data_IF_711522980308
#
_entry.id   IF_711522980308
#
_cell.length_a   1.000
_cell.length_b   1.000
_cell.length_c   1.000
_cell.angle_alpha   90.00
_cell.angle_beta   90.00
_cell.angle_gamma   90.00
#
_symmetry.space_group_name_H-M   'P 1'
#
loop_
_entity.id
_entity.type
_entity.pdbx_description
1 polymer ?
#
# COMPACT_ATOMS: atom_id res chain seq x y z
N UNK A 1 1.69 40.39 13.87
CA UNK A 1 1.16 39.60 15.00
C UNK A 1 0.64 38.58 14.11
N UNK A 2 0.86 37.20 13.76
CA UNK A 2 0.45 36.15 13.01
C UNK A 2 -0.84 35.80 14.19
N UNK A 3 -1.93 35.60 13.47
CA UNK A 3 -2.96 34.70 13.86
C UNK A 3 -2.30 33.09 14.15
N UNK A 4 -3.25 32.56 15.40
CA UNK A 4 -2.65 31.15 15.17
C UNK A 4 -3.56 30.91 13.89
N UNK A 5 -2.82 29.58 13.29
CA UNK A 5 -3.43 29.04 12.50
C UNK A 5 -4.34 28.00 13.65
N UNK A 6 -5.69 28.15 12.88
CA UNK A 6 -6.97 26.78 13.10
C UNK A 6 -6.10 25.48 13.27
N UNK A 7 -5.58 24.74 13.77
CA UNK A 7 -5.44 23.52 13.66
C UNK A 7 -6.03 22.86 12.17
N UNK A 8 -5.09 22.46 11.14
CA UNK A 8 -5.79 21.89 9.91
C UNK A 8 -6.70 20.33 10.54
N UNK A 9 -8.10 20.91 10.12
CA UNK A 9 -9.02 19.38 10.51
C UNK A 9 -9.00 18.12 9.81
N UNK A 10 -8.32 17.38 10.64
CA UNK A 10 -7.92 16.12 10.13
C UNK A 10 -9.30 15.13 8.93
N UNK A 11 -9.47 15.10 8.01
CA UNK A 11 -9.89 14.16 7.52
C UNK A 11 -9.34 12.58 6.93
N UNK A 12 -11.10 11.63 6.77
CA UNK A 12 -10.99 10.08 6.97
C UNK A 12 -11.54 10.10 5.27
N UNK A 13 -11.40 9.64 4.58
CA UNK A 13 -12.44 9.11 3.24
C UNK A 13 -12.34 7.81 3.22
N UNK A 14 -13.31 7.21 3.42
CA UNK A 14 -13.31 5.41 3.59
C UNK A 14 -14.56 4.90 2.89
N UNK A 15 -13.89 4.01 2.44
CA UNK A 15 -15.08 3.53 1.32
C UNK A 15 -14.49 1.96 0.65
N UNK A 16 -15.38 1.40 0.05
CA UNK A 16 -14.87 -0.23 -1.18
C UNK A 16 -13.72 0.44 -1.96
N UNK A 17 -12.57 -0.30 -2.54
CA UNK A 17 -12.27 -0.09 -3.64
C UNK A 17 -12.90 0.20 -4.71
N UNK A 18 -12.28 1.17 -5.77
CA UNK A 18 -12.73 2.06 -6.67
C UNK A 18 -13.68 2.87 -6.80
N UNK A 19 -13.73 3.58 -5.71
CA UNK A 19 -14.64 4.63 -5.48
C UNK A 19 -13.98 6.11 -5.55
N UNK A 20 -13.15 6.10 -6.26
CA UNK A 20 -12.24 7.33 -7.03
C UNK A 20 -11.29 8.30 -5.79
N UNK A 21 -11.39 7.42 -4.67
CA UNK A 21 -10.34 8.27 -3.74
C UNK A 21 -9.20 8.86 -3.82
N UNK A 22 -7.94 7.76 -4.43
CA UNK A 22 -6.91 8.30 -4.85
C UNK A 22 -7.40 9.65 -5.64
N UNK A 23 -8.23 9.65 -7.31
CA UNK A 23 -8.30 10.27 -8.07
C UNK A 23 -8.42 11.57 -6.99
N UNK A 24 -9.60 12.00 -6.50
CA UNK A 24 -10.08 13.19 -5.42
C UNK A 24 -8.71 13.99 -4.83
N UNK A 25 -8.37 12.71 -4.41
CA UNK A 25 -7.08 13.26 -3.48
C UNK A 25 -5.72 14.47 -4.44
N UNK A 26 -5.82 13.26 -5.22
CA UNK A 26 -4.74 14.38 -6.45
C UNK A 26 -5.51 15.47 -6.76
N UNK A 27 -6.56 15.64 -7.24
CA UNK A 27 -7.39 17.13 -7.47
C UNK A 27 -7.38 17.78 -6.44
N UNK A 28 -7.48 17.50 -5.29
CA UNK A 28 -7.41 18.37 -3.84
C UNK A 28 -5.89 18.95 -3.72
N UNK A 29 -4.90 17.75 -3.49
CA UNK A 29 -3.60 18.15 -3.68
C UNK A 29 -2.73 19.27 -4.96
N UNK A 30 -3.55 18.77 -6.56
CA UNK A 30 -3.28 19.90 -7.21
C UNK A 30 -4.15 21.91 -6.99
N UNK A 31 -5.07 21.74 -6.00
CA UNK A 31 -5.53 22.48 -6.15
C UNK A 31 -4.96 23.56 -4.92
N UNK A 32 -4.16 23.23 -3.92
CA UNK A 32 -3.17 24.12 -3.18
C UNK A 32 -2.40 24.06 -3.85
N UNK A 33 -1.15 24.88 -3.06
CA UNK A 33 -0.01 25.42 -3.31
C UNK A 33 0.93 24.46 -3.54
N UNK A 34 1.24 23.95 -2.66
CA UNK A 34 1.91 22.79 -2.16
C UNK A 34 0.99 21.44 -1.95
N UNK A 35 2.10 20.30 -2.02
CA UNK A 35 1.01 18.27 -1.83
C UNK A 35 2.11 17.57 -1.56
N UNK A 36 2.16 16.76 -0.99
CA UNK A 36 2.41 15.36 -0.77
C UNK A 36 1.19 14.12 -0.95
N UNK A 37 1.45 13.04 -1.41
CA UNK A 37 0.82 12.11 -1.76
C UNK A 37 1.46 10.75 -1.51
N UNK A 38 1.09 9.99 -0.59
CA UNK A 38 1.55 8.51 0.08
C UNK A 38 0.59 7.35 -0.47
N UNK A 39 1.32 6.66 -1.00
CA UNK A 39 0.97 5.69 -1.92
C UNK A 39 1.72 4.50 -1.35
N UNK A 40 0.60 3.28 -1.57
CA UNK A 40 0.96 2.07 -0.82
C UNK A 40 2.09 1.03 -1.86
N UNK A 41 2.09 1.58 -3.29
CA UNK A 41 3.02 0.50 -4.22
C UNK A 41 3.56 1.83 -4.89
N UNK A 42 4.71 1.72 -5.56
CA UNK A 42 5.80 1.99 -6.18
C UNK A 42 4.98 2.42 -7.82
N UNK A 43 4.58 1.01 -8.08
CA UNK A 43 3.81 1.30 -9.53
C UNK A 43 2.67 2.19 -9.66
N UNK A 44 2.12 2.59 -8.50
CA UNK A 44 0.49 2.91 -8.71
C UNK A 44 1.36 4.74 -8.39
N UNK A 45 2.60 4.74 -7.55
CA UNK A 45 2.89 6.02 -7.06
C UNK A 45 3.36 6.85 -8.98
N UNK A 46 4.09 5.34 -9.19
CA UNK A 46 4.05 6.28 -10.89
C UNK A 46 3.70 6.43 -11.69
N UNK A 47 1.97 5.68 -11.78
CA UNK A 47 1.11 6.07 -12.88
C UNK A 47 0.44 7.08 -12.03
N UNK A 48 0.38 7.45 -10.89
CA UNK A 48 0.11 8.92 -10.21
C UNK A 48 0.74 9.89 -10.55
N UNK A 49 2.32 9.88 -10.71
CA UNK A 49 2.96 11.01 -11.15
C UNK A 49 2.62 11.54 -12.53
N UNK A 50 2.90 10.11 -13.62
CA UNK A 50 2.73 10.28 -15.14
C UNK A 50 1.46 10.65 -15.30
N UNK A 51 0.46 10.73 -14.41
CA UNK A 51 -0.94 11.20 -14.76
C UNK A 51 -1.04 13.00 -14.49
N UNK A 52 -0.45 13.35 -13.45
CA UNK A 52 0.21 14.68 -12.77
C UNK A 52 0.99 15.37 -13.78
N UNK A 53 1.96 14.73 -14.20
CA UNK A 53 3.06 15.17 -15.56
C UNK A 53 2.50 15.62 -16.29
N UNK A 54 0.87 15.13 -16.94
CA UNK A 54 -0.13 15.56 -18.16
C UNK A 54 -0.86 16.77 -18.10
N UNK A 55 -1.00 17.14 -16.86
CA UNK A 55 -1.53 18.50 -16.31
C UNK A 55 -0.86 19.41 -15.74
N UNK A 56 0.18 19.07 -15.08
CA UNK A 56 1.38 19.88 -14.49
C UNK A 56 2.42 19.84 -15.14
N UNK A 57 3.26 21.20 -15.64
CA UNK A 57 4.29 21.11 -15.05
C UNK A 57 5.13 20.49 -14.70
N UNK A 58 6.22 19.55 -15.42
CA UNK A 58 7.06 17.97 -14.69
C UNK A 58 8.21 19.06 -14.18
N UNK A 59 8.37 19.73 -14.10
CA UNK A 59 9.32 20.65 -13.36
C UNK A 59 8.68 20.87 -12.00
N UNK A 60 7.85 20.99 -11.96
CA UNK A 60 6.80 21.28 -10.30
C UNK A 60 6.18 19.58 -9.60
N UNK A 61 6.52 18.62 -10.14
CA UNK A 61 6.14 17.27 -9.85
C UNK A 61 7.37 16.64 -9.35
N UNK A 62 7.40 16.21 -8.37
CA UNK A 62 8.46 14.98 -7.83
C UNK A 62 8.13 13.76 -7.59
N UNK A 63 8.60 12.63 -8.22
CA UNK A 63 8.53 11.11 -7.71
C UNK A 63 9.69 10.58 -6.56
N UNK A 64 9.25 10.00 -5.74
CA UNK A 64 9.88 9.63 -4.33
C UNK A 64 9.60 8.31 -4.35
N UNK A 65 10.26 7.11 -4.67
CA UNK A 65 10.44 5.53 -3.99
C UNK A 65 11.38 5.06 -3.72
N UNK A 66 11.20 4.28 -3.21
CA UNK A 66 12.56 3.03 -2.72
C UNK A 66 13.44 2.65 -3.94
N UNK A 67 13.47 2.65 -5.39
CA UNK A 67 13.78 2.76 -6.44
C UNK A 67 13.72 4.59 -7.45
N UNK A 68 13.23 5.17 -7.23
CA UNK A 68 12.97 6.27 -8.12
C UNK A 68 13.21 7.45 -7.17
N UNK A 69 14.01 8.29 -7.57
CA UNK A 69 14.46 9.92 -6.97
C UNK A 69 13.94 10.47 -8.29
N UNK A 70 13.22 11.18 -8.92
CA UNK A 70 12.64 12.71 -9.43
C UNK A 70 12.38 14.13 -8.52
N UNK A 71 13.01 14.49 -8.51
CA UNK A 71 13.35 15.70 -7.47
C UNK A 71 13.82 16.91 -8.13
N UNK A 72 12.69 17.90 -9.07
CA UNK A 72 12.99 18.80 -9.83
C UNK A 72 13.10 19.63 -8.86
N UNK A 73 14.14 21.20 -8.80
CA UNK A 73 14.45 22.31 -7.94
C UNK A 73 13.10 23.24 -7.44
N UNK A 74 12.04 23.28 -8.58
CA UNK A 74 10.64 23.87 -8.34
C UNK A 74 10.07 22.68 -8.00
N UNK A 75 9.89 21.51 -7.31
CA UNK A 75 9.10 20.38 -7.15
C UNK A 75 7.75 20.89 -5.76
N UNK A 76 6.62 21.10 -6.36
CA UNK A 76 5.59 21.68 -5.34
C UNK A 76 4.40 20.48 -4.97
N UNK A 77 4.66 19.60 -6.02
CA UNK A 77 3.90 18.73 -5.29
C UNK A 77 4.70 16.97 -5.74
N UNK A 78 3.93 16.17 -4.49
CA UNK A 78 5.47 15.05 -4.52
C UNK A 78 4.49 13.69 -4.03
N UNK A 79 4.94 13.09 -5.61
CA UNK A 79 4.32 11.92 -5.29
C UNK A 79 4.95 10.66 -4.89
N UNK A 80 4.81 10.24 -4.02
CA UNK A 80 5.89 9.16 -2.63
C UNK A 80 4.98 7.99 -3.07
N UNK A 81 5.79 6.56 -2.29
CA UNK A 81 5.64 5.87 -1.77
C UNK A 81 5.73 6.20 0.09
N UNK A 82 4.56 5.47 1.14
CA UNK A 82 4.46 5.85 2.14
C UNK A 82 5.87 6.00 2.77
N UNK A 83 6.48 5.03 2.60
CA UNK A 83 7.77 4.99 3.29
C UNK A 83 8.46 6.34 2.66
N UNK A 84 8.64 6.38 1.23
CA UNK A 84 9.95 7.48 1.28
C UNK A 84 9.24 9.29 1.00
N UNK A 85 8.22 9.30 1.76
CA UNK A 85 7.24 10.56 2.07
C UNK A 85 8.59 11.02 2.66
N UNK A 86 8.76 12.76 2.23
CA UNK A 86 9.72 13.62 2.88
C UNK A 86 9.17 14.35 4.32
N UNK A 87 8.60 14.02 5.12
CA UNK A 87 8.15 14.28 6.46
C UNK A 87 8.82 15.55 7.21
N UNK A 88 9.95 16.02 6.57
CA UNK A 88 11.03 17.38 7.36
C UNK A 88 10.36 18.49 6.20
N UNK A 89 9.72 18.14 5.07
CA UNK A 89 9.03 19.41 4.43
C UNK A 89 7.92 19.25 4.79
N UNK A 90 7.50 20.54 4.41
CA UNK A 90 6.31 21.30 5.02
C UNK A 90 5.47 21.35 4.02
N UNK A 91 3.65 20.54 3.75
CA UNK A 91 3.25 20.82 2.54
C UNK A 91 1.98 21.72 3.19
N UNK A 92 1.15 22.04 2.33
CA UNK A 92 0.05 22.24 2.37
C UNK A 92 -1.31 21.57 2.35
N UNK A 93 -0.84 20.44 1.56
CA UNK A 93 -1.51 19.23 1.84
C UNK A 93 -0.78 18.20 1.78
N UNK A 94 -1.27 17.03 2.46
CA UNK A 94 -0.88 15.63 2.96
C UNK A 94 -2.01 14.87 2.46
N UNK A 95 -2.02 13.75 1.66
CA UNK A 95 -2.61 12.63 1.46
C UNK A 95 -2.03 11.09 1.89
N UNK A 96 -2.06 10.55 2.81
CA UNK A 96 -1.84 9.29 2.71
C UNK A 96 -3.15 7.91 2.05
N UNK A 97 -2.59 6.86 1.14
CA UNK A 97 -3.68 6.06 1.07
C UNK A 97 -3.22 5.30 1.37
N UNK A 98 -4.60 3.84 1.34
CA UNK A 98 -4.80 2.73 1.42
C UNK A 98 -4.48 2.36 3.39
N UNK A 99 -4.59 3.53 4.06
CA UNK A 99 -4.34 3.75 5.45
C UNK A 99 -4.80 2.34 6.32
N UNK A 100 -5.97 1.24 6.03
CA UNK A 100 -5.93 0.01 6.55
C UNK A 100 -4.41 -0.90 6.43
N UNK A 101 -3.66 -0.25 5.50
CA UNK A 101 -2.04 -1.01 5.86
C UNK A 101 -1.10 -0.76 6.73
N UNK A 102 -2.25 0.45 7.58
CA UNK A 102 -1.21 0.18 9.44
C UNK A 102 -1.61 -1.32 10.24
N UNK A 103 -2.42 -2.21 9.70
CA UNK A 103 -2.49 -3.48 10.10
C UNK A 103 -1.70 -4.39 9.51
N UNK A 104 -0.95 -4.27 8.77
CA UNK A 104 0.03 -4.80 7.53
C UNK A 104 1.37 -5.38 8.63
N UNK A 105 1.47 -6.77 8.79
CA UNK A 105 2.83 -7.21 9.71
C UNK A 105 4.16 -6.40 9.48
N UNK A 106 4.42 -6.33 8.26
CA UNK A 106 5.52 -6.32 7.78
C UNK A 106 6.17 -4.74 7.89
N UNK A 107 5.00 -3.37 7.37
CA UNK A 107 5.15 -2.10 6.44
C UNK A 107 3.78 -1.45 7.63
N UNK A 108 3.10 -2.45 8.47
CA UNK A 108 2.10 -0.96 9.18
C UNK A 108 2.06 -0.35 9.80
N UNK A 109 3.70 -0.36 10.75
CA UNK A 109 3.92 0.78 11.61
C UNK A 109 4.40 1.88 11.10
N UNK A 110 4.72 2.19 9.42
CA UNK A 110 4.98 3.22 9.21
C UNK A 110 4.24 3.98 8.15
N UNK A 111 2.71 3.19 8.28
CA UNK A 111 1.25 3.34 7.79
C UNK A 111 1.15 4.36 9.64
N UNK A 112 0.93 3.67 10.22
CA UNK A 112 0.85 4.26 11.38
C UNK A 112 1.32 5.62 11.93
N UNK A 113 3.00 5.56 11.66
CA UNK A 113 3.71 6.86 12.23
C UNK A 113 2.92 7.95 10.91
N UNK A 114 2.57 7.59 9.72
CA UNK A 114 2.41 8.73 9.04
C UNK A 114 0.68 9.36 9.34
N UNK A 115 -0.17 8.16 10.08
CA UNK A 115 -1.23 8.49 10.65
C UNK A 115 -1.25 9.34 11.89
N UNK A 116 -0.27 8.92 12.46
CA UNK A 116 0.26 9.66 13.86
C UNK A 116 0.38 11.29 13.55
N UNK A 117 1.56 11.59 12.82
CA UNK A 117 2.34 12.47 12.62
C UNK A 117 2.46 13.04 11.41
N UNK A 118 2.18 13.09 10.24
CA UNK A 118 1.87 13.53 9.03
C UNK A 118 0.60 14.55 8.92
N UNK A 119 1.11 15.52 8.68
CA UNK A 119 0.34 16.83 9.12
C UNK A 119 0.17 17.85 7.59
N UNK A 120 -0.54 18.10 6.78
CA UNK A 120 -0.61 19.06 5.94
C UNK A 120 -0.85 20.61 6.60
N UNK A 121 -0.33 21.28 6.40
CA UNK A 121 -0.64 22.57 7.12
C UNK A 121 -2.22 22.98 6.99
N UNK A 122 -3.12 23.00 5.98
CA UNK A 122 -4.47 23.30 5.44
C UNK A 122 -4.66 21.93 5.49
N UNK A 123 -4.35 20.79 5.07
CA UNK A 123 -5.39 19.61 4.22
C UNK A 123 -4.69 18.49 4.36
N UNK A 124 -4.68 17.47 5.96
CA UNK A 124 -4.53 16.23 6.36
C UNK A 124 -5.41 15.63 5.55
N UNK A 125 -5.40 14.54 4.64
CA UNK A 125 -6.38 13.19 3.83
C UNK A 125 -5.86 12.17 4.19
N UNK A 126 -6.44 10.97 4.95
CA UNK A 126 -6.76 9.63 5.17
C UNK A 126 -7.81 9.18 3.85
N UNK A 127 -6.91 8.08 3.08
CA UNK A 127 -7.62 7.12 2.16
C UNK A 127 -7.87 5.65 2.68
N UNK A 128 -9.30 5.09 2.61
CA UNK A 128 -9.00 3.86 2.98
C UNK A 128 -9.96 3.08 3.04
N UNK A 129 -10.05 2.01 3.51
CA UNK A 129 -11.32 1.29 3.56
C UNK A 129 -11.70 1.35 4.79
N UNK A 130 -13.41 1.20 4.98
CA UNK A 130 -14.29 1.28 6.26
C UNK A 130 -13.62 0.19 7.56
N UNK A 131 -13.05 -0.51 7.35
CA UNK A 131 -12.28 -1.12 8.32
C UNK A 131 -11.61 -0.42 9.38
N UNK A 132 -10.88 0.92 8.86
CA UNK A 132 -10.01 1.46 9.45
C UNK A 132 -10.81 2.77 10.35
N UNK A 133 -11.86 2.62 10.19
CA UNK A 133 -12.91 3.97 10.92
C UNK A 133 -12.76 3.17 12.64
N UNK A 134 -12.99 2.55 13.10
CA UNK A 134 -12.81 2.33 14.78
C UNK A 134 -11.13 2.68 14.98
N UNK A 135 -10.50 2.12 14.10
CA UNK A 135 -9.04 2.54 14.77
C UNK A 135 -8.91 3.82 15.03
N UNK A 136 -9.06 4.99 13.75
CA UNK A 136 -8.82 5.85 13.35
C UNK A 136 -8.91 6.63 14.68
N UNK A 137 -10.90 6.65 14.72
CA UNK A 137 -11.62 7.46 15.54
C UNK A 137 -10.70 7.26 17.03
N UNK A 138 -10.38 6.06 17.25
CA UNK A 138 -9.94 5.87 18.67
C UNK A 138 -8.54 6.34 18.69
N UNK A 139 -7.58 6.04 17.96
CA UNK A 139 -6.43 7.13 17.50
C UNK A 139 -6.30 9.06 17.40
N UNK A 140 -7.16 9.43 17.16
CA UNK A 140 -7.56 10.77 16.49
C UNK A 140 -8.89 11.12 16.42
N UNK A 141 -9.53 11.38 17.52
CA UNK A 141 -10.63 11.36 18.15
C UNK A 141 -11.38 12.42 17.40
N UNK A 142 -10.94 13.39 16.66
CA UNK A 142 -10.71 14.75 16.39
C UNK A 142 -11.39 14.76 14.74
N UNK A 143 -10.45 13.59 13.92
CA UNK A 143 -11.11 13.43 12.83
C UNK A 143 -12.22 13.15 11.75
N UNK A 144 -12.36 13.90 11.35
CA UNK A 144 -13.46 13.77 10.32
C UNK A 144 -13.66 12.72 9.34
N UNK A 145 -14.94 12.33 9.06
CA UNK A 145 -15.17 11.01 8.31
C UNK A 145 -16.00 11.34 7.06
N UNK A 146 -15.52 10.86 5.96
CA UNK A 146 -16.45 10.69 4.66
C UNK A 146 -16.84 9.63 4.13
N UNK A 147 -17.46 8.87 3.93
CA UNK A 147 -17.89 7.55 3.78
C UNK A 147 -18.08 7.86 1.77
N UNK A 148 -17.66 7.01 1.39
CA UNK A 148 -17.70 7.05 -0.14
C UNK A 148 -18.23 5.24 -0.69
N UNK A 149 -19.28 5.01 -1.19
CA UNK A 149 -20.16 4.04 -1.59
C UNK A 149 -19.67 3.75 -2.83
N UNK A 150 -19.64 2.76 -3.38
CA UNK A 150 -19.29 1.86 -4.80
C UNK A 150 -20.46 2.36 -5.43
N UNK A 151 -20.28 2.51 -7.00
CA UNK A 151 -21.49 3.00 -7.78
C UNK A 151 -21.62 1.78 -8.66
N UNK A 152 -20.40 1.04 -8.42
CA UNK A 152 -20.82 -0.21 -9.51
C UNK A 152 -21.52 -1.66 -8.23
N UNK A 153 -22.16 -2.27 -8.60
CA UNK A 153 -22.37 -3.55 -8.17
C UNK A 153 -21.21 -4.70 -8.41
N UNK A 154 -20.84 -5.54 -7.06
CA UNK A 154 -19.59 -6.72 -7.28
C UNK A 154 -20.45 -7.87 -7.11
N UNK A 155 -21.14 -9.10 -7.69
CA UNK A 155 -21.52 -10.00 -7.65
C UNK A 155 -20.64 -11.23 -7.84
N UNK A 156 -21.04 -12.41 -7.34
CA UNK A 156 -20.51 -14.03 -7.36
C UNK A 156 -21.28 -14.31 -8.39
N UNK A 157 -20.07 -14.64 -9.45
CA UNK A 157 -20.39 -15.45 -10.65
C UNK A 157 -19.63 -16.94 -10.52
N UNK A 158 -19.81 -17.85 -9.07
CA UNK A 158 -19.69 -18.70 -9.01
C UNK A 158 -17.98 -19.54 -9.80
N UNK A 159 -18.08 -20.73 -9.69
CA UNK A 159 -17.19 -21.38 -9.75
C UNK A 159 -17.10 -21.61 -11.42
N UNK A 160 -15.88 -21.27 -12.36
CA UNK A 160 -15.60 -21.20 -13.95
C UNK A 160 -14.97 -21.85 -14.26
N UNK A 161 -14.46 -22.93 -15.64
CA UNK A 161 -13.13 -23.39 -16.08
C UNK A 161 -12.26 -21.85 -16.28
N UNK A 162 -11.17 -22.22 -16.10
CA UNK A 162 -10.52 -21.53 -16.66
C UNK A 162 -10.56 -21.01 -18.11
N UNK A 163 -10.60 -22.27 -18.87
CA UNK A 163 -11.22 -21.86 -20.60
C UNK A 163 -12.22 -21.18 -20.89
N UNK A 164 -13.00 -20.92 -20.08
CA UNK A 164 -14.73 -20.26 -20.09
C UNK A 164 -14.96 -19.04 -19.31
N UNK A 165 -13.61 -18.66 -18.70
CA UNK A 165 -13.65 -17.37 -17.99
C UNK A 165 -13.72 -16.21 -19.41
N UNK A 166 -14.75 -15.24 -18.88
CA UNK A 166 -14.90 -14.15 -19.31
C UNK A 166 -13.92 -13.54 -20.09
N UNK A 167 -13.81 -12.44 -20.78
CA UNK A 167 -12.50 -11.80 -21.12
C UNK A 167 -12.58 -10.78 -20.61
N UNK A 168 -11.51 -10.07 -20.57
CA UNK A 168 -11.28 -8.94 -19.23
C UNK A 168 -10.85 -9.45 -18.02
N UNK A 169 -10.43 -10.75 -17.69
CA UNK A 169 -10.53 -11.29 -16.58
C UNK A 169 -9.06 -11.34 -16.20
N UNK A 170 -9.03 -11.04 -15.09
CA UNK A 170 -7.95 -11.09 -13.91
C UNK A 170 -7.68 -12.51 -13.37
N UNK A 171 -6.46 -12.99 -13.27
CA UNK A 171 -6.89 -14.49 -12.46
C UNK A 171 -5.70 -14.55 -11.65
N UNK A 172 -6.22 -14.60 -10.53
CA UNK A 172 -5.52 -14.31 -8.72
C UNK A 172 -4.85 -15.83 -8.56
N UNK A 173 -3.33 -16.41 -8.49
CA UNK A 173 -2.44 -17.84 -8.19
C UNK A 173 -1.91 -17.09 -6.83
N UNK A 174 -1.06 -18.08 -6.15
CA UNK A 174 -0.18 -17.09 -5.34
C UNK A 174 1.34 -18.09 -5.18
N UNK A 175 1.55 -18.91 -6.38
CA UNK A 175 2.46 -19.65 -6.39
C UNK A 175 3.34 -19.14 -8.05
N UNK A 176 4.41 -19.03 -8.09
CA UNK A 176 5.12 -18.81 -9.45
C UNK A 176 4.49 -20.10 -10.59
N UNK A 177 4.77 -21.23 -10.35
CA UNK A 177 3.70 -22.54 -10.59
C UNK A 177 2.80 -22.02 -11.41
N UNK A 178 1.85 -22.05 -10.23
CA UNK A 178 0.79 -21.73 -10.80
C UNK A 178 0.34 -20.80 -11.63
N UNK A 179 0.83 -19.78 -11.60
CA UNK A 179 0.92 -18.83 -12.64
C UNK A 179 1.67 -19.13 -14.14
N UNK A 180 2.09 -19.99 -13.89
CA UNK A 180 3.21 -20.07 -15.23
C UNK A 180 2.09 -21.05 -15.81
N UNK A 181 1.84 -22.51 -15.38
CA UNK A 181 0.96 -23.09 -15.61
C UNK A 181 -0.68 -22.42 -16.64
N UNK A 182 -1.20 -21.94 -15.32
CA UNK A 182 -2.62 -20.89 -15.73
C UNK A 182 -2.43 -20.15 -17.06
N UNK A 183 -0.95 -19.23 -17.35
CA UNK A 183 -0.65 -19.02 -18.46
C UNK A 183 -0.45 -19.49 -19.74
N UNK A 184 0.30 -20.72 -19.41
CA UNK A 184 0.40 -21.82 -20.88
C UNK A 184 -0.45 -22.07 -20.61
N UNK A 185 -1.85 -22.57 -19.75
CA UNK A 185 -3.02 -22.83 -20.56
C UNK A 185 -3.85 -22.01 -21.20
N UNK A 186 -4.24 -20.86 -21.27
CA UNK A 186 -4.09 -19.82 -21.77
C UNK A 186 -4.03 -19.26 -22.95
N UNK A 187 -2.68 -19.82 -22.94
CA UNK A 187 -2.09 -19.50 -24.41
C UNK A 187 -2.12 -20.49 -25.42
N UNK A 188 -2.58 -21.93 -25.30
CA UNK A 188 -2.45 -22.63 -25.69
C UNK A 188 -4.40 -22.69 -26.43
N UNK A 189 -4.95 -22.17 -25.89
CA UNK A 189 -6.78 -22.35 -25.67
C UNK A 189 -7.93 -20.71 -26.09
N UNK A 190 -7.05 -19.98 -25.94
CA UNK A 190 -7.42 -18.53 -25.33
C UNK A 190 -6.67 -17.39 -26.13
N UNK A 191 -5.27 -17.86 -26.77
CA UNK A 191 -4.44 -16.83 -27.65
C UNK A 191 -3.72 -16.30 -26.87
N UNK A 192 -3.52 -16.19 -25.40
CA UNK A 192 -2.49 -15.99 -24.51
C UNK A 192 -3.13 -14.91 -23.12
N UNK A 193 -1.76 -14.72 -22.42
CA UNK A 193 -2.47 -13.85 -21.35
C UNK A 193 -1.14 -13.30 -20.84
N UNK A 194 -1.23 -11.78 -20.06
CA UNK A 194 -0.71 -11.04 -19.25
C UNK A 194 -0.12 -11.92 -18.20
N UNK A 195 0.90 -11.04 -17.88
CA UNK A 195 1.30 -12.00 -16.25
C UNK A 195 1.61 -10.85 -15.67
N UNK A 196 1.71 -10.98 -14.29
CA UNK A 196 2.09 -9.63 -13.28
C UNK A 196 2.60 -10.57 -12.08
N UNK A 197 3.77 -10.71 -11.36
CA UNK A 197 4.31 -11.12 -9.80
C UNK A 197 5.09 -10.07 -9.43
N UNK A 198 4.72 -10.27 -8.21
CA UNK A 198 6.08 -9.67 -7.12
C UNK A 198 7.72 -9.70 -7.82
N UNK A 199 7.83 -10.81 -8.13
CA UNK A 199 9.17 -11.43 -8.44
C UNK A 199 9.31 -10.56 -10.02
N UNK A 200 8.89 -9.80 -10.53
CA UNK A 200 9.02 -8.89 -12.07
C UNK A 200 9.06 -7.92 -11.75
N UNK A 201 10.45 -7.69 -12.60
CA UNK A 201 10.80 -6.13 -11.98
C UNK A 201 9.88 -4.95 -12.69
N UNK A 202 9.51 -3.91 -12.16
CA UNK A 202 8.75 -2.87 -12.61
C UNK A 202 8.53 -2.73 -14.08
N UNK A 203 9.44 -2.47 -14.48
CA UNK A 203 9.20 -2.30 -15.94
C UNK A 203 8.49 -3.41 -16.66
N UNK A 204 9.12 -4.59 -16.28
CA UNK A 204 8.11 -6.14 -16.95
C UNK A 204 6.45 -5.70 -16.61
N UNK A 205 6.49 -5.67 -15.51
CA UNK A 205 5.02 -5.54 -14.69
C UNK A 205 4.02 -4.77 -15.34
N UNK A 206 4.86 -3.46 -15.67
CA UNK A 206 4.13 -2.36 -16.21
C UNK A 206 3.55 -2.76 -17.72
N UNK A 207 5.03 -3.13 -18.45
CA UNK A 207 4.79 -3.39 -20.08
C UNK A 207 3.54 -5.04 -20.38
N UNK A 208 3.10 -5.63 -18.97
CA UNK A 208 2.13 -7.09 -18.89
C UNK A 208 0.97 -6.13 -18.56
N UNK A 209 1.07 -5.09 -18.01
CA UNK A 209 -0.09 -4.42 -17.65
C UNK A 209 -0.95 -4.08 -18.77
N UNK A 210 -0.02 -3.19 -19.28
CA UNK A 210 -0.63 -2.44 -20.57
C UNK A 210 -0.59 -3.55 -21.52
N UNK A 211 -0.37 -4.10 -21.81
CA UNK A 211 -1.16 -5.35 -22.95
C UNK A 211 -2.31 -5.78 -22.33
N UNK A 212 -2.59 -5.99 -21.29
CA UNK A 212 -4.24 -6.44 -20.75
C UNK A 212 -4.99 -5.30 -20.82
N UNK A 213 -4.51 -3.69 -20.58
CA UNK A 213 -5.28 -2.81 -20.72
C UNK A 213 -5.24 -1.99 -22.22
N UNK A 214 -4.83 -2.34 -23.18
CA UNK A 214 -5.04 -1.92 -24.37
C UNK A 214 -5.52 -3.29 -25.14
N UNK A 215 -5.93 -4.00 -24.35
CA UNK A 215 -6.87 -5.19 -25.05
C UNK A 215 -5.89 -6.33 -25.35
N UNK A 216 -4.74 -5.89 -25.93
CA UNK A 216 -3.98 -7.11 -26.90
C UNK A 216 -3.88 -8.64 -26.05
N UNK A 217 -4.33 -8.68 -24.99
CA UNK A 217 -4.68 -9.95 -24.36
C UNK A 217 -6.10 -10.17 -23.42
N UNK A 218 -6.56 -10.80 -23.65
CA UNK A 218 -7.78 -10.86 -22.71
C UNK A 218 -8.38 -11.19 -21.28
N UNK A 219 -6.66 -11.51 -20.86
CA UNK A 219 -6.48 -12.27 -19.71
C UNK A 219 -5.00 -11.94 -18.99
N UNK A 220 -5.30 -11.68 -17.72
CA UNK A 220 -4.06 -11.34 -16.48
C UNK A 220 -4.05 -12.38 -15.81
N UNK A 221 -2.93 -13.29 -15.30
CA UNK A 221 -2.62 -14.12 -14.22
C UNK A 221 -1.98 -13.22 -13.35
N UNK A 222 -2.33 -12.81 -12.07
CA UNK A 222 -1.47 -12.40 -11.24
C UNK A 222 -1.52 -12.78 -9.16
N UNK A 223 -0.28 -12.79 -8.75
CA UNK A 223 -0.32 -12.28 -7.38
C UNK A 223 -1.38 -11.58 -6.70
N UNK A 224 -1.95 -11.74 -5.40
CA UNK A 224 -2.26 -10.67 -4.77
C UNK A 224 -1.67 -9.00 -4.85
N UNK A 225 -0.58 -8.79 -5.70
CA UNK A 225 0.08 -7.61 -5.87
C UNK A 225 -0.77 -6.56 -6.80
N UNK A 226 -2.10 -7.27 -7.35
CA UNK A 226 -2.82 -6.43 -8.35
C UNK A 226 -3.98 -6.00 -7.48
N UNK A 227 -3.96 -6.74 -5.90
CA UNK A 227 -5.10 -6.39 -5.00
C UNK A 227 -4.89 -4.60 -4.62
N UNK A 228 -3.28 -4.29 -4.45
CA UNK A 228 -3.34 -3.56 -3.81
C UNK A 228 -2.71 -2.24 -4.95
N UNK A 229 -2.62 -2.70 -6.14
CA UNK A 229 -1.38 -1.30 -6.43
C UNK A 229 -1.93 -0.97 -8.31
N UNK A 230 -2.49 -1.97 -9.14
CA UNK A 230 -2.32 -2.09 -10.13
C UNK A 230 -3.82 -1.50 -10.58
N UNK A 231 -4.06 -0.42 -11.18
CA UNK A 231 -4.80 0.16 -11.66
C UNK A 231 -5.48 -0.08 -12.76
N UNK A 232 -6.36 -1.40 -12.45
CA UNK A 232 -6.55 -2.76 -13.97
C UNK A 232 -8.63 -2.11 -14.16
N UNK A 233 -8.51 -2.39 -15.49
CA UNK A 233 -9.63 -1.95 -16.06
C UNK A 233 -10.07 -3.30 -16.61
N UNK A 234 -10.57 -4.20 -15.53
CA UNK A 234 -11.03 -5.60 -15.27
C UNK A 234 -12.56 -5.90 -15.23
N UNK A 235 -13.34 -6.74 -15.62
CA UNK A 235 -14.75 -6.98 -15.41
C UNK A 235 -14.66 -8.20 -14.56
N UNK A 236 -14.27 -9.20 -14.32
CA UNK A 236 -14.16 -10.54 -13.82
C UNK A 236 -12.55 -10.45 -13.18
N UNK A 237 -12.87 -11.02 -12.05
CA UNK A 237 -11.29 -11.64 -10.99
C UNK A 237 -12.06 -12.70 -10.67
N UNK A 238 -11.27 -13.55 -11.00
CA UNK A 238 -11.07 -15.47 -10.71
C UNK A 238 -9.90 -15.76 -9.68
N UNK A 239 -10.26 -16.34 -8.86
CA UNK A 239 -9.71 -17.15 -7.83
C UNK A 239 -8.90 -18.25 -8.02
N UNK A 240 -7.65 -18.66 -8.95
CA UNK A 240 -7.37 -20.09 -9.13
C UNK A 240 -7.25 -20.87 -7.66
N UNK A 241 -6.48 -19.84 -7.00
CA UNK A 241 -6.11 -20.09 -5.45
C UNK A 241 -6.59 -19.00 -3.96
N UNK A 242 -6.98 -19.27 -3.19
CA UNK A 242 -7.14 -18.77 -1.95
C UNK A 242 -5.99 -18.51 -1.20
N UNK A 243 -5.33 -19.39 -1.27
CA UNK A 243 -4.42 -20.15 0.25
C UNK A 243 -2.58 -19.48 -0.51
N UNK A 244 -2.37 -18.46 0.38
CA UNK A 244 -1.26 -17.84 0.11
C UNK A 244 -0.22 -18.13 1.27
N UNK A 245 1.55 -18.15 0.84
CA UNK A 245 2.22 -18.31 2.04
C UNK A 245 2.44 -17.18 2.29
N UNK A 246 3.13 -16.17 3.81
CA UNK A 246 3.20 -15.14 4.19
C UNK A 246 4.10 -15.51 5.06
N UNK A 247 5.61 -16.49 5.19
CA UNK A 247 5.86 -17.08 6.32
C UNK A 247 5.09 -18.09 7.15
N UNK A 248 3.77 -18.29 6.69
CA UNK A 248 2.90 -19.59 6.64
C UNK A 248 2.20 -19.68 6.07
N UNK A 249 1.60 -21.11 5.91
CA UNK A 249 0.44 -21.19 4.80
C UNK A 249 -0.72 -21.01 5.39
N UNK A 250 -1.85 -19.99 5.06
CA UNK A 250 -2.83 -19.83 5.31
C UNK A 250 -3.79 -19.30 4.37
N UNK A 251 -5.04 -19.76 4.63
CA UNK A 251 -6.50 -19.22 3.77
C UNK A 251 -6.00 -17.31 3.74
N UNK A 252 -6.73 -16.79 2.54
CA UNK A 252 -7.40 -15.54 2.37
C UNK A 252 -8.32 -14.98 3.39
N UNK A 253 -8.23 -14.02 4.14
CA UNK A 253 -9.43 -13.46 5.31
C UNK A 253 -10.58 -13.17 4.17
N UNK A 254 -11.67 -12.81 4.14
CA UNK A 254 -12.46 -11.86 3.28
C UNK A 254 -12.19 -10.72 3.11
N UNK A 255 -12.08 -10.11 3.76
CA UNK A 255 -11.07 -8.33 3.03
C UNK A 255 -10.48 -8.49 1.75
N UNK A 256 -9.03 -9.62 2.72
CA UNK A 256 -8.27 -9.74 1.40
C UNK A 256 -8.82 -9.82 0.60
N UNK A 257 -9.65 -10.80 -0.11
CA UNK A 257 -10.44 -11.43 -0.76
C UNK A 257 -11.70 -10.26 -1.51
N UNK A 258 -12.17 -9.92 -0.53
CA UNK A 258 -13.35 -8.52 -0.94
C UNK A 258 -12.17 -7.27 -1.89
N UNK A 259 -10.62 -7.11 -1.26
CA UNK A 259 -9.85 -6.31 -1.90
C UNK A 259 -9.59 -6.66 -3.24
N UNK A 260 -9.12 -7.91 -3.48
CA UNK A 260 -8.57 -8.30 -4.94
C UNK A 260 -9.79 -8.23 -5.42
N UNK A 261 -11.18 -8.55 -5.37
CA UNK A 261 -12.29 -8.85 -6.33
C UNK A 261 -12.97 -7.38 -6.04
N UNK A 262 -12.93 -6.47 -5.79
CA UNK A 262 -12.98 -5.25 -5.84
C UNK A 262 -12.51 -4.38 -7.09
N UNK A 263 -11.62 -5.15 -7.38
CA UNK A 263 -10.76 -4.58 -8.33
C UNK A 263 -11.69 -4.70 -10.03
N UNK A 264 -12.93 -6.24 -9.68
CA UNK A 264 -13.57 -6.16 -10.78
C UNK A 264 -14.81 -4.91 -11.14
N UNK A 265 -15.11 -4.25 -12.02
CA UNK A 265 -15.60 -3.58 -12.28
C UNK A 265 -15.42 -2.51 -11.81
N UNK A 266 -15.19 -0.94 -12.83
CA UNK A 266 -14.46 0.08 -13.12
C UNK A 266 -15.87 1.54 -13.30
N UNK A 267 -16.16 2.30 -12.08
CA UNK A 267 -16.82 3.71 -11.85
C UNK A 267 -18.40 2.92 -11.96
N UNK A 268 -19.11 3.08 -13.31
CA UNK A 268 -20.65 2.63 -13.21
C UNK A 268 -20.68 0.87 -13.88
N UNK A 269 -19.18 0.71 -14.62
CA UNK A 269 -19.46 -1.02 -14.97
C UNK A 269 -19.30 -1.83 -13.72
N UNK A 270 -20.42 -3.09 -13.53
CA UNK A 270 -20.90 -3.82 -12.57
C UNK A 270 -19.48 -5.02 -12.68
N UNK A 271 -18.86 -5.47 -11.83
CA UNK A 271 -18.10 -6.19 -11.62
C UNK A 271 -18.20 -7.64 -11.35
N UNK A 272 -17.65 -8.73 -11.57
CA UNK A 272 -18.02 -9.98 -11.19
C UNK A 272 -16.90 -10.85 -10.39
N UNK A 273 -16.88 -11.47 -9.80
CA UNK A 273 -15.81 -12.53 -9.11
C UNK A 273 -16.19 -13.88 -9.04
N UNK A 274 -15.43 -15.05 -8.73
CA UNK A 274 -15.60 -16.32 -8.56
C UNK A 274 -14.32 -17.32 -8.52
N UNK A 275 -14.42 -18.41 -8.49
CA UNK A 275 -13.35 -19.55 -8.57
C UNK A 275 -13.41 -19.65 -9.68
N UNK A 276 -11.97 -20.47 -9.73
CA UNK A 276 -11.45 -21.19 -10.81
C UNK A 276 -10.27 -22.31 -11.04
N UNK A 277 -10.47 -23.26 -11.80
CA UNK A 277 -9.19 -24.37 -12.01
C UNK A 277 -9.34 -25.35 -10.47
N UNK A 278 -8.89 -25.55 -9.65
CA UNK A 278 -9.26 -26.39 -8.50
C UNK A 278 -9.83 -26.05 -7.21
N UNK A 279 -9.78 -24.32 -7.11
CA UNK A 279 -10.19 -23.63 -6.30
C UNK A 279 -11.70 -23.95 -5.83
N UNK A 280 -11.71 -24.08 -4.78
CA UNK A 280 -13.32 -24.47 -4.11
C UNK A 280 -13.89 -23.31 -3.99
N UNK A 281 -15.39 -23.64 -4.02
CA UNK A 281 -16.19 -22.43 -4.34
C UNK A 281 -16.11 -21.90 -2.99
N UNK A 282 -16.35 -20.18 -2.78
CA UNK A 282 -16.36 -19.46 -1.16
C UNK A 282 -17.39 -19.68 -0.58
N UNK A 283 -17.83 -20.22 0.38
CA UNK A 283 -18.68 -20.08 1.44
C UNK A 283 -19.66 -18.76 1.05
N UNK A 284 -20.96 -18.66 1.55
CA UNK A 284 -21.86 -17.74 1.01
C UNK A 284 -21.83 -16.94 1.81
N UNK A 285 -21.42 -16.96 3.27
CA UNK A 285 -20.91 -15.44 4.31
C UNK A 285 -19.98 -14.73 3.91
N UNK A 286 -18.83 -15.33 3.11
CA UNK A 286 -17.98 -15.04 2.31
C UNK A 286 -18.11 -13.91 1.09
N UNK A 287 -19.11 -14.80 0.70
CA UNK A 287 -19.74 -14.52 -0.93
C UNK A 287 -20.68 -12.96 -0.38
N UNK A 288 -20.91 -12.94 0.59
CA UNK A 288 -22.21 -11.48 1.01
C UNK A 288 -21.55 -10.48 1.63
N UNK A 289 -20.08 -11.02 2.60
CA UNK A 289 -19.48 -10.34 2.99
C UNK A 289 -18.56 -9.32 1.65
N UNK A 290 -18.13 -10.16 0.82
CA UNK A 290 -17.15 -9.54 -0.38
C UNK A 290 -18.40 -8.29 -0.95
N UNK A 291 -19.56 -9.15 -1.67
CA UNK A 291 -20.32 -8.18 -2.29
C UNK A 291 -21.11 -7.44 -1.58
N UNK A 292 -21.78 -7.34 -0.16
CA UNK A 292 -21.72 -6.11 0.47
C UNK A 292 -20.41 -5.18 1.17
N UNK A 293 -19.72 -5.48 1.05
CA UNK A 293 -18.28 -4.60 1.31
C UNK A 293 -18.43 -4.69 2.90
N UNK A 294 -18.68 -5.89 3.73
CA UNK A 294 -18.63 -6.05 5.15
C UNK A 294 -17.84 -6.37 5.58
N UNK A 295 -16.68 -5.76 6.26
CA UNK A 295 -15.50 -6.44 6.68
C UNK A 295 -15.25 -6.04 8.50
N UNK A 296 -14.46 -6.97 8.97
CA UNK A 296 -14.17 -6.71 10.61
C UNK A 296 -13.61 -5.49 10.36
N UNK A 297 -13.89 -4.41 11.53
CA UNK A 297 -12.82 -3.37 12.22
C UNK A 297 -11.50 -3.96 12.07
N UNK A 298 -10.74 -3.08 12.31
CA UNK A 298 -9.09 -3.23 12.34
C UNK A 298 -9.29 -3.20 13.78
N UNK A 299 -8.76 -4.18 14.97
CA UNK A 299 -8.62 -4.35 16.44
C UNK A 299 -7.56 -3.60 16.37
N UNK A 300 -6.29 -3.63 16.18
CA UNK A 300 -5.21 -3.01 16.11
C UNK A 300 -4.33 -2.80 15.34
N UNK A 301 -3.25 -2.06 15.41
CA UNK A 301 -2.32 -1.55 14.54
C UNK A 301 -1.04 -2.22 14.94
N UNK A 302 0.04 -1.77 13.57
CA UNK A 302 1.56 -2.35 13.94
C UNK A 302 2.07 -0.60 14.30
N UNK A 303 3.11 -0.75 15.05
CA UNK A 303 3.80 0.76 15.66
C UNK A 303 5.12 0.50 16.08
N UNK A 304 5.79 1.67 15.87
CA UNK A 304 6.93 1.42 16.49
C UNK A 304 7.29 3.00 16.45
N UNK A 305 8.14 3.04 17.66
CA UNK A 305 8.33 4.53 18.45
C UNK A 305 9.44 4.96 16.60
N UNK A 306 9.09 6.49 16.72
CA UNK A 306 9.82 7.09 15.69
C UNK A 306 10.22 8.09 16.54
N UNK A 307 10.71 8.11 17.42
CA UNK A 307 11.13 9.31 18.68
C UNK A 307 12.59 8.53 19.33
N UNK A 308 13.54 7.89 17.84
CA UNK A 308 14.41 7.50 17.98
C UNK A 308 15.72 8.58 18.82
N UNK A 309 16.54 7.79 19.90
CA UNK A 309 17.72 7.82 20.72
C UNK A 309 19.05 7.69 19.97
N UNK A 310 19.29 8.56 19.27
CA UNK A 310 20.82 8.11 18.10
C UNK A 310 22.41 8.34 19.40
N UNK A 311 22.23 8.46 20.35
CA UNK A 311 23.42 9.03 21.58
C UNK A 311 24.73 7.67 21.59
N UNK A 312 23.76 6.53 21.53
CA UNK A 312 24.27 5.27 21.34
C UNK A 312 23.71 4.61 20.72
N UNK A 313 24.09 2.71 20.85
CA UNK A 313 23.23 1.83 20.39
C UNK A 313 22.20 1.51 21.52
N UNK A 314 22.88 1.20 22.44
CA UNK A 314 22.08 0.97 24.05
C UNK A 314 20.95 1.82 23.64
N UNK A 315 20.97 3.74 23.56
CA UNK A 315 20.03 4.56 23.59
C UNK A 315 18.83 4.54 22.32
N UNK A 316 19.62 3.80 21.51
CA UNK A 316 18.83 3.19 20.03
C UNK A 316 17.96 2.04 20.31
N UNK A 317 18.30 1.19 21.11
CA UNK A 317 17.82 -0.13 21.43
C UNK A 317 16.57 -0.13 22.22
N UNK A 318 16.94 0.74 23.50
CA UNK A 318 16.18 1.47 24.20
C UNK A 318 14.49 2.04 23.99
N UNK A 319 14.98 2.92 22.62
CA UNK A 319 14.07 3.66 21.93
C UNK A 319 13.03 3.05 21.05
N UNK A 320 13.45 2.02 20.28
CA UNK A 320 13.23 1.07 19.25
C UNK A 320 11.81 0.33 20.52
N UNK A 321 12.43 0.29 21.44
CA UNK A 321 11.46 -1.03 22.11
C UNK A 321 10.49 -0.13 23.10
N UNK A 322 10.66 1.44 23.60
CA UNK A 322 9.84 1.84 24.34
C UNK A 322 8.24 1.28 24.19
N UNK A 323 7.68 0.98 24.91
CA UNK A 323 6.27 0.74 25.44
C UNK A 323 5.13 1.40 24.40
N UNK A 324 4.37 0.97 23.79
CA UNK A 324 3.04 1.63 22.97
C UNK A 324 2.31 2.60 23.59
N UNK A 325 1.98 3.88 23.05
CA UNK A 325 1.01 4.59 24.06
C UNK A 325 -0.08 4.48 23.89
N UNK A 326 -0.72 3.71 23.08
CA UNK A 326 -1.70 3.12 23.34
C UNK A 326 -2.38 1.82 23.06
N UNK A 327 -3.73 1.45 24.00
CA UNK A 327 -3.85 -0.19 23.70
C UNK A 327 -4.83 -0.51 22.35
N UNK A 328 -4.51 -0.19 21.44
CA UNK A 328 -4.78 -0.15 19.97
C UNK A 328 -3.65 -0.21 19.08
N UNK A 329 -2.23 0.00 19.69
CA UNK A 329 -1.18 0.11 19.11
C UNK A 329 -0.13 -1.21 19.50
N UNK A 330 0.41 -1.93 18.47
CA UNK A 330 0.76 -3.59 19.00
C UNK A 330 2.24 -3.06 18.29
N UNK A 331 3.63 -3.29 19.35
CA UNK A 331 4.84 -2.97 18.66
C UNK A 331 5.35 -4.07 18.03
N UNK A 332 5.61 -3.32 16.81
CA UNK A 332 5.84 -4.44 15.89
C UNK A 332 7.84 -5.29 16.80
N UNK A 333 7.87 -6.16 16.50
CA UNK A 333 8.89 -7.34 16.82
C UNK A 333 9.47 -8.08 15.38
N UNK A 334 10.60 -8.22 14.87
CA UNK A 334 11.41 -8.89 14.17
C UNK A 334 11.37 -8.34 12.97
N UNK A 335 11.08 -7.05 12.59
CA UNK A 335 11.40 -6.35 11.48
C UNK A 335 12.36 -6.13 10.74
N UNK A 336 12.71 -6.56 9.72
CA UNK A 336 14.14 -6.41 8.32
C UNK A 336 15.24 -5.98 9.57
N UNK A 337 14.57 -4.16 9.38
CA UNK A 337 15.94 -3.01 9.92
C UNK A 337 15.87 -3.84 11.45
N UNK A 338 15.51 -4.39 12.46
CA UNK A 338 15.65 -4.55 13.44
C UNK A 338 16.75 -5.66 13.53
N UNK A 339 16.65 -6.72 12.87
CA UNK A 339 16.69 -7.54 12.52
C UNK A 339 18.66 -7.36 12.54
N UNK A 340 18.76 -6.25 11.12
CA UNK A 340 20.13 -6.26 11.12
C UNK A 340 20.52 -5.56 11.76
N UNK A 341 20.12 -4.73 12.37
CA UNK A 341 20.77 -3.44 13.67
C UNK A 341 20.89 -4.59 14.65
N UNK A 342 20.55 -5.65 14.92
CA UNK A 342 21.06 -6.80 15.97
C UNK A 342 22.20 -7.52 15.46
N UNK A 343 21.82 -7.71 14.36
CA UNK A 343 23.28 -8.75 13.68
C UNK A 343 24.49 -7.92 13.50
N UNK A 344 24.31 -6.38 13.35
CA UNK A 344 25.81 -5.06 12.52
C UNK A 344 25.69 -5.46 14.36
N UNK A 345 24.67 -5.20 14.90
CA UNK A 345 25.88 -4.44 16.54
C UNK A 345 26.32 -5.89 17.17
N UNK A 346 26.62 -7.41 16.94
CA UNK A 346 27.17 -8.20 17.48
C UNK A 346 28.00 -8.41 16.38
N UNK A 347 28.80 -7.28 15.74
CA UNK A 347 30.00 -7.08 15.21
C UNK A 347 30.89 -6.20 15.67
N UNK A 348 32.42 -6.45 16.49
CA UNK A 348 32.92 -5.75 17.00
C UNK A 348 33.34 -4.59 16.28
N UNK A 349 34.02 -4.83 15.05
CA UNK A 349 34.12 -3.05 14.21
C UNK A 349 33.50 -2.14 14.15
N UNK A 350 32.15 -2.84 14.10
CA UNK A 350 30.77 -2.36 13.59
C UNK A 350 30.70 -1.27 15.44
N UNK A 351 30.90 -2.03 16.34
CA UNK A 351 30.57 -1.79 17.57
C UNK A 351 31.59 -0.24 18.05
N UNK A 352 32.75 -0.69 17.76
CA UNK A 352 33.70 0.06 17.70
C UNK A 352 33.79 1.55 16.90
N UNK A 353 33.59 1.29 15.59
CA UNK A 353 32.99 2.47 14.55
C UNK A 353 31.76 3.24 15.22
N UNK A 354 30.89 2.62 16.36
CA UNK A 354 29.44 3.60 16.65
C UNK A 354 29.44 3.98 18.25
N UNK A 355 31.01 3.73 18.70
CA UNK A 355 31.26 4.01 20.01
C UNK A 355 30.92 5.18 20.62
N UNK A 356 30.08 5.49 22.26
CA UNK A 356 30.18 6.44 22.69
C UNK A 356 30.87 7.71 23.11
N UNK A 357 32.18 7.38 22.99
CA UNK A 357 33.76 7.75 22.90
C UNK A 357 33.75 8.69 21.85
N UNK A 358 33.19 8.74 20.69
CA UNK A 358 33.66 9.37 19.70
C UNK A 358 33.05 10.81 19.63
N UNK A 359 33.88 11.51 18.59
CA UNK A 359 33.46 12.77 19.36
C UNK A 359 32.09 12.77 17.80
N UNK A 360 31.83 11.67 17.12
CA UNK A 360 30.63 12.00 15.90
C UNK A 360 29.51 10.57 16.34
N UNK A 361 29.81 9.99 17.25
CA UNK A 361 28.96 9.09 17.87
C UNK A 361 27.40 9.13 17.36
N UNK A 362 26.69 10.18 17.62
CA UNK A 362 25.54 10.47 17.15
C UNK A 362 24.93 10.22 16.02
N UNK A 363 25.94 10.83 14.63
CA UNK A 363 25.64 10.80 13.73
C UNK A 363 26.17 9.01 13.25
N UNK A 364 26.91 8.92 13.87
CA UNK A 364 27.83 7.25 13.26
C UNK A 364 26.47 6.20 13.55
N UNK A 365 25.59 5.91 14.68
CA UNK A 365 24.30 5.35 15.14
C UNK A 365 23.60 5.67 14.16
N UNK A 366 23.42 6.58 13.91
CA UNK A 366 22.27 7.34 12.95
C UNK A 366 22.46 6.90 11.14
N UNK A 367 23.93 6.90 11.06
CA UNK A 367 23.72 6.28 10.15
C UNK A 367 23.96 4.41 9.82
N UNK A 368 24.31 3.96 11.19
CA UNK A 368 23.93 1.97 11.21
C UNK A 368 22.80 2.34 10.84
N UNK A 369 21.67 2.95 11.51
CA UNK A 369 20.23 3.23 11.64
C UNK A 369 19.72 3.09 10.07
N UNK A 370 20.10 4.32 9.60
CA UNK A 370 19.82 4.22 7.84
C UNK A 370 20.39 3.06 7.11
N UNK A 371 21.82 2.46 7.61
CA UNK A 371 22.06 1.03 6.62
C UNK A 371 20.72 0.25 6.55
N UNK A 372 20.54 -0.01 8.03
CA UNK A 372 19.50 -0.59 8.77
C UNK A 372 18.01 -0.84 7.23
N UNK A 373 17.89 0.43 7.59
CA UNK A 373 17.10 1.01 7.03
C UNK A 373 16.98 0.51 5.29
N UNK A 374 17.78 0.70 4.98
CA UNK A 374 18.07 0.52 3.12
C UNK A 374 18.22 -1.06 2.62
N UNK A 375 18.63 -1.76 4.08
CA UNK A 375 18.72 -3.24 3.70
C UNK A 375 17.40 -3.77 3.30
N UNK A 376 16.31 -3.50 3.76
CA UNK A 376 14.39 -3.47 3.82
C UNK A 376 14.43 -3.16 1.95
N UNK A 377 15.25 -2.63 1.44
CA UNK A 377 14.86 -2.73 -0.29
C UNK A 377 15.61 -3.69 -1.23
N UNK A 378 16.79 -4.83 -0.22
CA UNK A 378 17.63 -5.27 -1.14
C UNK A 378 16.93 -6.98 -0.72
#
# INVERSE_FOLDING_TARGET
MSSPLNPAILRAILGPTNTGKTHYAVERMLGRSSGCIGLPLRLLAREVYDKICRVKNPAQVALLTGEEKIVPRNAQYYVCTVEAMPLEKRFAFIAIDEIQLMSNFERGHIFTDRLLHARGTEEPLFLGAETARSIITNLLPDCRFETRERFSTLSYAGPTKVTRLPKRSVIIAFSAAEVYALAELIRRQRGGAAVVMGALSPRTRNAQAELFQNGEVDFLIATDAVGMGLNLDTDHVAFASIRKYDGRRRMLRPMELGQIAGRAGRFRNNGTFGTTGECPPLDDETIQRIENHEFEPIPRVEWRNSDLNFNSLEALDESLHRATPHKRLRRVQGVTDELALERLSAIPEVVASVSPARIDAKHAVKRLWDVCLSLIHI
#
